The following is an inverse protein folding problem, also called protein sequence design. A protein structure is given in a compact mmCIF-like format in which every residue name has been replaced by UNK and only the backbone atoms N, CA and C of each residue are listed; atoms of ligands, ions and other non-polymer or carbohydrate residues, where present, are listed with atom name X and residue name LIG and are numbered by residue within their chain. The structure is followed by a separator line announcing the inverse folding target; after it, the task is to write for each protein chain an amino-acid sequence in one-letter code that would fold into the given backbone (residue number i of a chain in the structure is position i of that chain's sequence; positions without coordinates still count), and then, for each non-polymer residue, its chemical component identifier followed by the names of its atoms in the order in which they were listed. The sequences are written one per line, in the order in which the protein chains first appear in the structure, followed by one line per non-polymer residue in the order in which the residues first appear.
data_IF_696374885762
#
_entry.id   IF_696374885762
#
_cell.length_a   1.000
_cell.length_b   1.000
_cell.length_c   1.000
_cell.angle_alpha   90.00
_cell.angle_beta   90.00
_cell.angle_gamma   90.00
#
_symmetry.space_group_name_H-M   'P 1'
#
loop_
_entity.id
_entity.type
_entity.pdbx_description
1 polymer ?
#
# COMPACT_ATOMS: atom_id res chain seq x y z
N UNK A 1 -16.18 -11.17 -26.15
CA UNK A 1 -15.42 -11.94 -25.06
C UNK A 1 -14.23 -12.55 -26.40
N UNK A 2 -12.92 -12.65 -26.35
CA UNK A 2 -11.79 -13.53 -26.80
C UNK A 2 -11.21 -13.77 -25.68
N UNK A 3 -10.66 -15.36 -26.38
CA UNK A 3 -9.77 -16.38 -25.38
C UNK A 3 -8.61 -16.45 -25.88
N UNK A 4 -7.62 -16.46 -24.79
CA UNK A 4 -6.49 -16.32 -25.30
C UNK A 4 -6.13 -18.03 -24.74
N UNK A 5 -4.70 -18.70 -25.35
CA UNK A 5 -4.31 -19.86 -25.35
C UNK A 5 -3.32 -19.94 -23.95
N UNK A 6 -2.69 -18.74 -24.00
CA UNK A 6 -1.41 -18.59 -22.89
C UNK A 6 -1.21 -16.54 -23.00
N UNK A 7 -0.39 -16.46 -22.04
CA UNK A 7 0.11 -15.03 -22.25
C UNK A 7 0.65 -14.74 -22.97
N UNK A 8 1.64 -15.15 -23.77
CA UNK A 8 2.11 -14.71 -25.13
C UNK A 8 1.24 -14.22 -26.04
N UNK A 9 -0.17 -15.35 -26.24
CA UNK A 9 -0.91 -15.02 -27.30
C UNK A 9 -1.33 -13.62 -26.58
N UNK A 10 -1.65 -13.26 -25.38
CA UNK A 10 -2.68 -12.18 -25.08
C UNK A 10 -1.50 -11.25 -25.50
N UNK A 11 -0.42 -11.08 -25.24
CA UNK A 11 0.67 -10.18 -24.93
C UNK A 11 0.28 -9.95 -26.78
N UNK A 12 0.68 -10.71 -27.59
CA UNK A 12 0.80 -10.00 -29.02
C UNK A 12 -0.17 -9.39 -29.30
N UNK A 13 -1.44 -10.02 -29.02
CA UNK A 13 -3.15 -9.38 -29.29
C UNK A 13 -3.02 -7.84 -28.18
N UNK A 14 -2.56 -7.58 -27.69
CA UNK A 14 -2.76 -6.17 -26.85
C UNK A 14 -3.11 -4.96 -27.57
N UNK A 15 -2.17 -4.68 -28.54
CA UNK A 15 -2.49 -3.67 -29.29
C UNK A 15 -3.81 -3.62 -29.92
N UNK A 16 -4.49 -4.64 -30.45
CA UNK A 16 -5.87 -4.81 -31.20
C UNK A 16 -7.02 -4.99 -29.96
N UNK A 17 -6.31 -4.78 -28.49
CA UNK A 17 -7.61 -4.67 -27.63
C UNK A 17 -8.01 -3.35 -27.40
N UNK A 18 -9.34 -3.42 -26.68
CA UNK A 18 -9.69 -2.02 -26.19
C UNK A 18 -8.98 -1.95 -24.94
N UNK A 19 -8.24 -0.46 -24.41
CA UNK A 19 -7.94 -0.12 -23.29
C UNK A 19 -8.76 -0.20 -22.00
N UNK A 20 -10.00 -0.32 -22.53
CA UNK A 20 -11.59 -0.28 -21.83
C UNK A 20 -11.51 -1.70 -21.04
N UNK A 21 -10.92 -2.58 -22.12
CA UNK A 21 -11.49 -4.65 -21.51
C UNK A 21 -10.76 -4.77 -20.13
N UNK A 22 -11.17 -5.46 -19.66
CA UNK A 22 -10.78 -6.62 -18.75
C UNK A 22 -10.06 -7.92 -18.95
N UNK A 23 -9.16 -8.50 -18.57
CA UNK A 23 -8.47 -9.55 -18.39
C UNK A 23 -9.11 -10.45 -17.43
N UNK A 24 -9.56 -11.54 -17.37
CA UNK A 24 -9.81 -12.39 -16.31
C UNK A 24 -8.99 -14.22 -16.50
N UNK A 25 -8.46 -14.03 -15.36
CA UNK A 25 -8.28 -15.39 -14.94
C UNK A 25 -9.01 -17.07 -14.62
N UNK A 26 -8.94 -17.83 -14.87
CA UNK A 26 -9.62 -19.02 -14.17
C UNK A 26 -9.02 -18.69 -12.27
N UNK A 27 -10.20 -18.71 -11.63
CA UNK A 27 -10.81 -18.50 -10.44
C UNK A 27 -9.67 -19.44 -9.36
N UNK A 28 -9.26 -20.71 -9.74
CA UNK A 28 -8.09 -21.62 -9.36
C UNK A 28 -6.74 -20.69 -8.94
N UNK A 29 -6.45 -20.07 -10.49
CA UNK A 29 -5.19 -19.04 -10.78
C UNK A 29 -5.31 -18.23 -10.51
N UNK A 30 -6.29 -17.25 -10.28
CA UNK A 30 -6.21 -15.81 -9.52
C UNK A 30 -6.52 -16.13 -7.78
N UNK A 31 -6.76 -17.28 -7.53
CA UNK A 31 -6.65 -17.63 -6.07
C UNK A 31 -5.34 -17.75 -5.47
N UNK A 32 -4.01 -18.14 -6.81
CA UNK A 32 -2.90 -18.28 -6.50
C UNK A 32 -1.77 -17.64 -6.50
N UNK A 33 -2.12 -16.32 -7.05
CA UNK A 33 -1.36 -15.35 -7.33
C UNK A 33 -1.72 -14.59 -6.50
N UNK A 34 -2.97 -14.32 -5.53
CA UNK A 34 -2.90 -13.52 -4.61
C UNK A 34 -2.67 -14.36 -3.00
N UNK A 35 -2.14 -15.18 -3.30
CA UNK A 35 -1.76 -16.30 -1.92
C UNK A 35 -0.40 -15.52 -1.55
N UNK A 36 -0.40 -15.05 -0.90
CA UNK A 36 1.03 -14.34 0.30
C UNK A 36 1.95 -15.40 0.51
N UNK A 37 2.00 -16.65 0.82
CA UNK A 37 3.66 -17.18 0.79
C UNK A 37 3.94 -18.32 0.03
N UNK A 38 3.05 -18.26 -1.35
CA UNK A 38 3.62 -19.64 -2.07
C UNK A 38 4.82 -18.93 -3.52
N UNK A 39 6.30 -19.64 -3.76
CA UNK A 39 6.46 -19.49 -4.54
C UNK A 39 6.21 -19.70 -5.98
N UNK A 40 6.91 -18.19 -6.81
CA UNK A 40 6.15 -16.91 -7.32
C UNK A 40 5.55 -17.09 -8.17
N UNK A 41 4.39 -15.77 -8.01
CA UNK A 41 3.54 -15.74 -8.84
C UNK A 41 3.65 -15.61 -10.28
N UNK A 42 5.14 -15.32 -10.78
CA UNK A 42 5.30 -15.32 -12.06
C UNK A 42 5.51 -16.32 -12.73
N UNK A 43 5.89 -17.89 -11.84
CA UNK A 43 5.46 -19.12 -12.66
C UNK A 43 4.63 -19.56 -13.25
N UNK A 44 3.47 -19.32 -12.37
CA UNK A 44 1.94 -19.92 -12.26
C UNK A 44 1.42 -18.95 -13.90
N UNK A 45 2.24 -17.63 -14.47
CA UNK A 45 1.84 -16.92 -15.28
C UNK A 45 2.43 -17.58 -16.80
N UNK A 46 3.14 -18.60 -16.48
CA UNK A 46 3.98 -19.46 -17.47
C UNK A 46 3.34 -20.77 -18.17
N UNK A 47 2.30 -20.94 -17.43
CA UNK A 47 1.92 -22.91 -17.60
C UNK A 47 1.00 -22.40 -18.90
N UNK A 48 1.18 -23.74 -20.03
CA UNK A 48 0.81 -23.34 -21.07
C UNK A 48 -0.95 -23.54 -21.12
N UNK A 49 -1.56 -24.02 -20.10
CA UNK A 49 -2.98 -24.62 -19.53
C UNK A 49 -3.57 -23.07 -19.30
N UNK A 50 -2.32 -22.34 -18.68
CA UNK A 50 -3.62 -21.04 -18.14
C UNK A 50 -4.03 -19.97 -19.30
N UNK A 51 -5.52 -19.74 -19.23
CA UNK A 51 -6.02 -19.29 -20.31
C UNK A 51 -6.59 -17.73 -19.96
N UNK A 52 -6.51 -16.87 -20.86
CA UNK A 52 -6.70 -15.73 -20.46
C UNK A 52 -8.04 -15.78 -21.29
N UNK A 53 -9.07 -14.84 -20.40
CA UNK A 53 -10.19 -14.55 -21.14
C UNK A 53 -9.98 -12.98 -21.05
N UNK A 54 -10.44 -12.08 -22.33
CA UNK A 54 -10.81 -10.55 -22.82
C UNK A 54 -11.90 -10.24 -22.97
N UNK A 55 -12.64 -9.11 -22.09
CA UNK A 55 -14.01 -9.14 -21.74
C UNK A 55 -14.24 -7.24 -21.27
N UNK A 56 -15.10 -7.05 -22.44
CA UNK A 56 -15.94 -5.75 -21.88
C UNK A 56 -15.87 -5.21 -20.76
N UNK A 57 -15.64 -4.41 -20.53
CA UNK A 57 -15.82 -4.01 -18.78
C UNK A 57 -16.94 -4.01 -18.28
N UNK A 58 -18.43 -3.59 -18.93
CA UNK A 58 -19.38 -4.09 -18.76
C UNK A 58 -20.14 -5.57 -18.59
N UNK A 59 -19.20 -6.22 -19.24
CA UNK A 59 -19.86 -7.48 -18.75
C UNK A 59 -19.59 -7.97 -17.73
N UNK A 60 -20.32 -8.59 -16.92
CA UNK A 60 -19.39 -9.99 -16.25
C UNK A 60 -18.87 -10.94 -16.57
N UNK A 61 -17.95 -11.23 -15.10
CA UNK A 61 -16.71 -12.44 -15.39
C UNK A 61 -17.58 -14.34 -15.75
N UNK A 62 -16.86 -14.59 -16.72
CA UNK A 62 -17.77 -15.81 -16.84
C UNK A 62 -17.37 -16.33 -16.08
N UNK A 63 -18.04 -17.30 -15.55
CA UNK A 63 -18.40 -18.25 -14.46
C UNK A 63 -16.95 -19.56 -14.40
N UNK A 64 -16.56 -19.08 -13.12
CA UNK A 64 -15.01 -20.05 -13.29
C UNK A 64 -14.10 -18.97 -13.30
N UNK A 65 -14.07 -18.18 -13.87
CA UNK A 65 -13.17 -16.64 -14.21
C UNK A 65 -13.18 -15.56 -13.23
N UNK A 66 -11.87 -15.16 -13.05
CA UNK A 66 -12.40 -13.80 -12.04
C UNK A 66 -11.44 -12.86 -12.87
N UNK A 67 -11.84 -11.55 -12.61
CA UNK A 67 -11.03 -10.21 -12.80
C UNK A 67 -9.54 -10.35 -12.60
N UNK A 68 -8.63 -10.19 -13.32
CA UNK A 68 -6.95 -9.73 -13.35
C UNK A 68 -6.44 -8.63 -13.43
N UNK A 69 -6.86 -8.34 -14.65
CA UNK A 69 -5.93 -6.89 -14.92
C UNK A 69 -7.02 -6.22 -15.92
N UNK A 70 -7.47 -5.41 -16.12
CA UNK A 70 -7.48 -4.12 -17.24
C UNK A 70 -6.47 -4.02 -18.66
N UNK A 71 -6.82 -3.97 -19.53
CA UNK A 71 -5.17 -4.23 -21.28
C UNK A 71 -4.90 -3.14 -20.95
N UNK A 72 -5.76 -1.68 -20.58
CA UNK A 72 -4.70 -0.55 -20.42
C UNK A 72 -3.91 -0.70 -19.28
N UNK A 73 -3.71 -1.17 -18.05
CA UNK A 73 -2.30 -1.60 -17.07
C UNK A 73 -1.33 -2.80 -18.17
N UNK A 74 -1.80 -3.27 -18.51
CA UNK A 74 -1.28 -5.00 -19.08
C UNK A 74 -0.39 -3.68 -20.28
N UNK A 75 -0.85 -2.88 -21.48
CA UNK A 75 -0.85 -2.62 -22.26
C UNK A 75 0.95 -1.21 -22.05
N UNK A 76 0.57 -1.29 -20.86
CA UNK A 76 1.64 -0.08 -20.49
C UNK A 76 3.51 -0.89 -19.81
N UNK A 77 2.91 -2.09 -19.58
CA UNK A 77 4.09 -3.40 -19.74
C UNK A 77 5.00 -3.05 -20.62
N UNK A 78 6.21 -3.20 -20.24
CA UNK A 78 7.70 -3.27 -21.30
C UNK A 78 7.40 -4.32 -21.70
N UNK A 79 6.87 -5.41 -21.85
CA UNK A 79 6.47 -6.62 -22.28
C UNK A 79 7.62 -7.33 -23.42
N UNK A 80 8.56 -8.06 -23.26
CA UNK A 80 9.78 -8.56 -24.32
C UNK A 80 9.23 -9.29 -25.49
N UNK A 81 10.47 -10.16 -26.17
CA UNK A 81 9.22 -10.84 -27.14
C UNK A 81 9.33 -11.95 -26.17
N UNK A 82 8.58 -12.89 -26.73
CA UNK A 82 7.90 -14.26 -25.96
C UNK A 82 8.65 -15.27 -26.53
N UNK A 83 10.02 -14.62 -27.92
CA UNK A 83 10.83 -15.71 -28.33
C UNK A 83 12.18 -15.54 -27.39
N UNK A 84 12.25 -14.70 -26.35
CA UNK A 84 13.09 -14.70 -25.54
C UNK A 84 12.83 -15.28 -24.33
N UNK A 85 13.37 -16.26 -23.83
CA UNK A 85 12.56 -17.50 -22.53
C UNK A 85 13.30 -16.81 -21.67
N UNK A 86 14.25 -16.00 -21.37
CA UNK A 86 15.47 -15.79 -20.59
C UNK A 86 14.90 -13.99 -19.97
N UNK A 87 14.76 -13.37 -21.11
CA UNK A 87 14.00 -11.95 -21.26
C UNK A 87 12.92 -12.04 -20.41
N UNK A 88 11.42 -12.57 -21.09
CA UNK A 88 10.47 -12.85 -20.22
C UNK A 88 10.09 -13.41 -19.16
N UNK A 89 11.27 -14.77 -18.72
CA UNK A 89 10.98 -15.34 -17.30
C UNK A 89 11.75 -13.92 -16.15
N UNK A 90 12.25 -13.34 -17.00
CA UNK A 90 12.86 -12.35 -15.70
C UNK A 90 12.35 -11.12 -15.47
N UNK A 91 11.25 -10.82 -16.79
CA UNK A 91 10.39 -9.54 -16.51
C UNK A 91 9.23 -10.12 -15.89
N UNK A 92 8.66 -11.08 -16.21
CA UNK A 92 7.45 -12.06 -14.82
C UNK A 92 7.57 -11.62 -13.72
N UNK A 93 9.44 -12.10 -13.02
CA UNK A 93 9.57 -12.19 -12.04
C UNK A 93 9.72 -10.93 -11.34
N UNK A 94 10.09 -9.39 -12.75
CA UNK A 94 10.32 -8.36 -11.69
C UNK A 94 8.76 -7.96 -11.69
N UNK A 95 7.45 -8.34 -12.16
CA UNK A 95 6.86 -7.46 -12.81
C UNK A 95 5.48 -8.38 -11.67
N UNK A 96 5.36 -9.42 -11.44
CA UNK A 96 4.41 -10.06 -10.38
C UNK A 96 5.48 -10.45 -9.57
N UNK A 97 6.12 -10.76 -9.91
CA UNK A 97 6.92 -11.56 -8.33
C UNK A 97 6.71 -10.76 -7.19
N UNK A 98 6.91 -11.17 -5.63
CA UNK A 98 7.36 -10.21 -4.51
C UNK A 98 8.42 -10.35 -4.44
N UNK A 99 9.25 -9.36 -3.80
CA UNK A 99 10.40 -9.37 -3.55
C UNK A 99 10.68 -10.62 -2.08
N UNK A 100 11.67 -10.88 -2.13
CA UNK A 100 12.25 -11.78 -0.58
C UNK A 100 13.20 -11.43 0.32
N UNK A 101 13.40 -10.16 0.12
CA UNK A 101 14.67 -9.50 0.90
C UNK A 101 14.50 -9.63 2.29
N UNK A 102 13.17 -9.49 2.94
CA UNK A 102 13.00 -9.46 4.12
C UNK A 102 11.80 -10.60 5.04
N UNK A 103 11.77 -11.40 3.55
CA UNK A 103 10.49 -12.30 3.76
C UNK A 103 10.88 -13.79 4.99
N UNK A 104 12.45 -13.58 4.96
CA UNK A 104 13.10 -15.06 5.75
C UNK A 104 12.83 -14.98 7.38
N UNK A 105 12.42 -16.40 7.61
CA UNK A 105 11.82 -16.19 9.04
C UNK A 105 13.00 -15.42 9.55
N UNK A 106 12.70 -14.09 10.45
CA UNK A 106 13.95 -14.07 11.87
C UNK A 106 13.07 -14.85 12.96
N UNK A 107 14.11 -15.27 13.32
CA UNK A 107 13.47 -15.49 15.26
C UNK A 107 13.38 -14.15 16.27
N UNK A 108 12.54 -14.52 16.74
CA UNK A 108 11.35 -13.30 17.96
C UNK A 108 12.74 -12.77 18.36
N UNK A 109 13.25 -11.72 18.69
CA UNK A 109 13.99 -11.14 19.23
C UNK A 109 14.27 -11.45 20.68
N UNK A 110 15.06 -11.68 21.28
CA UNK A 110 15.66 -11.94 22.76
C UNK A 110 15.59 -9.87 22.98
N UNK A 111 15.21 -9.95 24.58
CA UNK A 111 14.57 -8.45 25.01
C UNK A 111 16.47 -7.69 24.49
N UNK A 112 17.62 -8.83 25.06
CA UNK A 112 18.78 -7.84 24.75
C UNK A 112 18.99 -7.39 23.35
N UNK A 113 18.37 -8.05 22.56
CA UNK A 113 18.58 -7.46 21.29
C UNK A 113 17.88 -6.66 20.66
N UNK A 114 17.00 -5.87 21.61
CA UNK A 114 15.94 -4.39 21.01
C UNK A 114 17.02 -3.26 20.65
N UNK A 115 16.50 -2.81 19.47
CA UNK A 115 17.26 -1.87 19.63
C UNK A 115 16.98 -0.23 20.37
N UNK A 116 18.22 0.51 20.70
CA UNK A 116 17.33 1.82 21.25
C UNK A 116 17.09 2.33 20.59
N UNK A 117 15.27 3.26 20.99
CA UNK A 117 15.12 4.09 19.77
C UNK A 117 15.70 4.78 19.14
N UNK A 118 15.80 5.32 18.11
CA UNK A 118 16.55 6.09 16.91
C UNK A 118 16.16 6.63 15.97
N UNK A 119 16.47 8.21 15.77
CA UNK A 119 15.94 8.88 14.21
C UNK A 119 17.05 8.24 13.44
N UNK A 120 16.84 8.36 11.84
CA UNK A 120 17.47 8.33 10.36
C UNK A 120 18.37 9.49 10.55
N UNK A 121 19.32 9.44 10.05
CA UNK A 121 19.72 11.23 9.50
C UNK A 121 19.21 11.54 8.39
N UNK A 122 19.14 12.40 7.89
CA UNK A 122 18.04 13.84 7.10
C UNK A 122 18.42 12.81 5.74
N UNK A 123 19.88 12.65 5.50
CA UNK A 123 20.56 11.91 4.12
C UNK A 123 20.63 10.60 4.15
N UNK A 124 19.49 9.82 4.84
CA UNK A 124 19.61 8.30 4.88
C UNK A 124 19.35 8.16 3.58
N UNK A 125 19.56 6.81 3.06
CA UNK A 125 19.52 6.18 1.85
C UNK A 125 18.10 5.41 1.91
N UNK A 126 17.45 5.14 0.65
CA UNK A 126 16.15 4.53 0.84
C UNK A 126 16.88 3.04 1.56
N UNK A 127 18.01 2.39 1.36
CA UNK A 127 18.25 0.80 1.96
C UNK A 127 18.51 1.10 3.55
N UNK A 128 18.52 2.62 4.16
CA UNK A 128 18.97 2.62 5.31
C UNK A 128 17.44 3.14 6.36
N UNK A 129 16.19 3.70 5.32
CA UNK A 129 15.02 3.75 5.73
C UNK A 129 14.30 2.93 5.89
N UNK A 130 14.24 1.47 4.19
CA UNK A 130 14.17 0.33 4.54
C UNK A 130 14.24 -0.26 5.66
N UNK A 131 15.64 -0.45 6.34
CA UNK A 131 16.40 -1.09 7.37
C UNK A 131 15.81 -0.77 8.39
N UNK A 132 15.12 0.72 8.74
CA UNK A 132 14.36 0.75 9.80
C UNK A 132 13.83 0.71 10.56
N UNK A 133 12.56 0.95 8.94
CA UNK A 133 11.10 0.59 8.79
C UNK A 133 10.60 -1.01 9.22
N UNK A 134 11.75 -1.91 8.50
CA UNK A 134 11.81 -3.41 9.09
C UNK A 134 11.94 -3.65 10.64
N UNK A 135 12.94 -2.59 10.97
CA UNK A 135 13.65 -2.74 12.46
C UNK A 135 12.23 -2.15 13.51
N UNK A 136 11.31 -1.14 13.33
CA UNK A 136 9.70 -0.97 13.77
C UNK A 136 9.08 -2.07 13.55
N UNK A 137 8.73 -2.64 12.38
CA UNK A 137 8.03 -3.76 11.82
C UNK A 137 8.71 -4.95 13.40
N UNK A 138 9.73 -5.18 13.18
CA UNK A 138 10.03 -6.31 14.10
C UNK A 138 10.05 -6.29 15.91
N UNK A 139 10.55 -4.87 16.24
CA UNK A 139 9.77 -3.97 17.51
C UNK A 139 8.48 -4.31 17.77
N UNK A 140 7.42 -3.78 16.78
CA UNK A 140 6.02 -3.94 16.75
C UNK A 140 5.29 -5.40 17.07
N UNK A 141 5.95 -6.01 16.41
CA UNK A 141 5.28 -7.47 16.25
C UNK A 141 6.03 -8.40 17.58
N UNK A 142 7.56 -8.50 17.90
CA UNK A 142 7.79 -8.34 19.50
C UNK A 142 7.51 -8.52 20.65
N UNK A 143 6.27 -7.12 20.53
CA UNK A 143 5.37 -7.02 21.79
C UNK A 143 4.04 -8.15 21.11
N UNK A 144 4.16 -8.96 20.71
CA UNK A 144 3.02 -9.66 20.62
C UNK A 144 3.83 -11.80 20.50
N UNK A 145 5.30 -11.04 20.83
CA UNK A 145 6.11 -12.43 20.93
C UNK A 145 5.92 -13.29 19.57
N UNK A 146 5.77 -12.30 18.69
CA UNK A 146 5.86 -12.89 17.16
C UNK A 146 7.01 -12.33 16.30
N UNK A 147 7.65 -12.90 15.36
CA UNK A 147 8.40 -12.18 14.44
C UNK A 147 7.49 -11.69 12.93
N UNK A 148 8.27 -10.53 12.76
CA UNK A 148 7.73 -9.60 11.38
C UNK A 148 7.70 -10.56 10.20
N UNK A 149 6.52 -10.68 10.00
CA UNK A 149 6.21 -11.52 8.58
C UNK A 149 6.25 -10.54 7.14
N UNK A 150 7.26 -9.76 7.04
CA UNK A 150 7.03 -8.92 5.42
C UNK A 150 5.96 -9.87 4.61
N UNK A 151 5.18 -8.88 4.13
CA UNK A 151 4.12 -9.31 3.06
C UNK A 151 4.32 -8.59 1.64
N UNK A 152 5.40 -8.26 0.89
CA UNK A 152 5.49 -7.31 0.10
C UNK A 152 4.55 -7.54 -1.23
N UNK A 153 4.18 -6.33 -1.93
CA UNK A 153 2.96 -6.60 -2.93
C UNK A 153 4.09 -6.22 -4.21
N UNK A 154 3.95 -6.69 -5.36
CA UNK A 154 3.97 -6.73 -6.63
C UNK A 154 4.02 -5.72 -7.48
N UNK A 155 4.95 -5.21 -8.55
CA UNK A 155 5.06 -4.36 -8.92
C UNK A 155 3.64 -4.17 -9.87
N UNK A 156 3.07 -5.31 -10.85
CA UNK A 156 1.48 -5.59 -10.79
C UNK A 156 0.64 -4.66 -10.04
N UNK A 157 0.69 -4.90 -8.72
CA UNK A 157 -0.15 -4.85 -8.05
C UNK A 157 -0.41 -3.69 -7.60
N UNK A 158 0.57 -2.73 -7.55
CA UNK A 158 0.80 -1.04 -7.30
C UNK A 158 0.15 -0.83 -8.42
N UNK A 159 0.95 -1.31 -10.08
CA UNK A 159 0.29 -0.50 -10.82
C UNK A 159 -1.03 -0.32 -11.07
N UNK A 160 -1.99 -1.47 -10.83
CA UNK A 160 -3.17 -1.75 -10.91
C UNK A 160 -4.00 -0.75 -10.14
N UNK A 161 -3.17 -0.44 -8.38
CA UNK A 161 -3.65 0.03 -7.81
C UNK A 161 -3.64 2.15 -8.25
N UNK A 162 -2.75 2.16 -8.48
CA UNK A 162 -2.58 3.96 -9.62
C UNK A 162 -2.84 3.86 -10.66
N UNK A 163 -3.57 2.53 -11.31
CA UNK A 163 -4.16 2.97 -12.38
C UNK A 163 -5.45 2.89 -12.01
N UNK A 164 -6.12 2.67 -10.53
CA UNK A 164 -7.54 2.58 -10.06
C UNK A 164 -7.59 4.45 -9.90
N UNK A 165 -6.55 4.46 -9.03
CA UNK A 165 -6.60 6.16 -8.29
C UNK A 165 -6.58 6.91 -9.30
N UNK A 166 -6.00 6.67 -10.79
CA UNK A 166 -5.76 7.76 -11.66
C UNK A 166 -4.56 8.64 -11.54
N UNK A 167 -3.45 8.20 -10.74
CA UNK A 167 -2.04 8.85 -9.87
C UNK A 167 -1.42 7.98 -9.54
N UNK A 168 0.03 7.99 -9.28
CA UNK A 168 1.33 7.57 -8.93
C UNK A 168 0.75 7.58 -7.68
N UNK A 169 1.42 6.29 -7.06
CA UNK A 169 1.80 5.88 -5.25
C UNK A 169 3.02 7.17 -4.81
N UNK A 170 2.98 7.82 -3.99
CA UNK A 170 4.32 8.16 -3.13
C UNK A 170 5.51 7.52 -2.97
N UNK A 171 6.92 7.96 -3.80
CA UNK A 171 7.77 7.05 -4.15
C UNK A 171 8.19 5.99 -2.73
N UNK A 172 8.13 6.62 -1.46
CA UNK A 172 8.69 6.06 -0.23
C UNK A 172 7.33 5.02 -0.02
N UNK A 173 6.07 5.43 -0.03
CA UNK A 173 4.92 4.41 0.21
C UNK A 173 4.67 2.98 -0.92
N UNK A 174 5.37 3.20 -2.08
CA UNK A 174 5.76 2.01 -3.44
C UNK A 174 6.52 1.21 -3.00
N UNK A 175 7.98 1.98 -2.41
CA UNK A 175 8.84 1.10 -1.85
C UNK A 175 8.60 0.36 -1.17
N UNK A 176 8.19 1.15 0.52
CA UNK A 176 7.67 0.48 1.30
C UNK A 176 7.01 -0.78 1.18
N UNK A 177 5.65 -0.64 0.40
CA UNK A 177 4.69 -1.98 -0.06
C UNK A 177 5.60 -2.78 -0.84
N UNK A 178 6.75 -2.41 -1.88
CA UNK A 178 7.42 -3.62 -2.50
C UNK A 178 8.10 -4.29 -1.98
N UNK A 179 8.89 -3.64 -0.98
CA UNK A 179 9.72 -4.55 -0.02
C UNK A 179 9.40 -5.22 1.22
N UNK A 180 8.01 -3.98 1.79
CA UNK A 180 7.85 -4.78 3.31
C UNK A 180 6.24 -4.71 3.40
N UNK A 181 5.36 -4.29 2.87
CA UNK A 181 4.22 -4.88 2.73
C UNK A 181 3.58 -5.07 3.91
N UNK A 182 3.47 -4.90 5.04
CA UNK A 182 3.39 -4.93 6.61
C UNK A 182 1.76 -3.61 6.76
N UNK A 183 1.03 -4.24 7.02
CA UNK A 183 -0.40 -3.32 6.88
C UNK A 183 -0.64 -2.60 8.31
N UNK A 184 -0.51 -3.75 8.69
CA UNK A 184 -1.19 -3.52 10.71
C UNK A 184 0.52 -3.53 11.45
N UNK A 185 0.28 -2.51 12.01
CA UNK A 185 1.81 -2.16 13.01
C UNK A 185 1.00 -1.09 14.04
N UNK A 186 2.16 -0.19 14.40
CA UNK A 186 1.85 1.24 15.14
C UNK A 186 1.11 1.68 14.72
N UNK A 187 0.16 1.80 13.43
CA UNK A 187 -1.16 2.41 12.97
C UNK A 187 -1.30 1.73 11.91
N UNK A 188 -2.94 1.37 11.04
CA UNK A 188 -3.01 0.90 10.25
C UNK A 188 -3.10 1.34 8.62
N UNK A 189 -1.77 1.17 7.93
CA UNK A 189 -1.90 1.42 6.69
C UNK A 189 -2.97 0.67 5.60
N UNK A 190 -3.67 1.11 4.67
CA UNK A 190 -5.07 0.52 3.50
C UNK A 190 -4.22 -0.44 2.77
N UNK A 191 -4.26 -1.41 2.30
CA UNK A 191 -4.37 -2.38 1.14
C UNK A 191 -4.25 -1.67 -0.18
N UNK A 192 -3.41 -1.83 -0.97
CA UNK A 192 -3.32 -1.76 -2.11
C UNK A 192 -4.28 -2.53 -3.40
N UNK A 193 -4.56 -3.66 -3.00
CA UNK A 193 -5.09 -4.48 -3.67
C UNK A 193 -6.70 -4.05 -3.40
N UNK A 194 -7.74 -4.31 -3.82
CA UNK A 194 -9.01 -3.78 -3.79
C UNK A 194 -9.81 -5.40 -4.72
N UNK A 195 -11.37 -4.81 -4.06
CA UNK A 195 -12.46 -5.58 -4.45
C UNK A 195 -12.61 -5.71 -6.36
N UNK A 196 -12.19 -6.29 -7.23
CA UNK A 196 -12.25 -5.70 -8.54
C UNK A 196 -13.61 -6.40 -8.95
N UNK A 197 -14.21 -6.45 -8.40
CA UNK A 197 -15.84 -6.63 -8.71
C UNK A 197 -16.58 -5.41 -8.50
N UNK A 198 -16.39 -4.68 -7.21
CA UNK A 198 -17.07 -3.52 -6.77
C UNK A 198 -15.58 -2.76 -6.69
N UNK A 199 -14.66 -1.96 -7.53
CA UNK A 199 -13.35 -1.28 -7.02
C UNK A 199 -13.81 0.31 -6.44
N UNK A 200 -14.90 0.77 -6.50
CA UNK A 200 -15.07 1.78 -5.89
C UNK A 200 -15.76 1.91 -4.98
N UNK A 201 -16.06 0.64 -3.87
CA UNK A 201 -16.93 0.11 -3.03
C UNK A 201 -15.84 0.31 -1.52
N UNK A 202 -14.82 0.02 -2.22
CA UNK A 202 -13.47 -0.70 -0.81
C UNK A 202 -12.97 0.03 -0.27
N UNK A 203 -14.35 0.01 0.82
CA UNK A 203 -12.84 0.77 2.28
C UNK A 203 -12.41 0.99 2.87
N UNK A 204 -11.40 -0.99 2.74
CA UNK A 204 -9.96 -1.30 3.47
C UNK A 204 -9.02 -0.83 2.10
N UNK A 205 -9.45 -0.50 1.08
CA UNK A 205 -8.23 -0.60 0.15
C UNK A 205 -7.45 1.15 -0.29
N UNK A 206 -6.62 1.42 -0.31
CA UNK A 206 -6.30 2.71 -0.33
C UNK A 206 -7.36 3.78 -0.70
N UNK A 207 -7.41 4.31 -2.61
CA UNK A 207 -8.65 4.87 -2.78
C UNK A 207 -8.69 6.36 -2.02
N UNK A 208 -10.19 6.74 -2.72
CA UNK A 208 -10.74 8.47 -2.73
C UNK A 208 -11.36 8.44 -0.74
N UNK A 209 -11.16 9.56 -0.78
CA UNK A 209 -11.61 9.97 1.24
C UNK A 209 -13.00 9.37 0.46
N UNK A 210 -13.96 9.58 -0.19
CA UNK A 210 -15.41 9.36 -0.46
C UNK A 210 -15.80 7.76 -0.09
N UNK A 211 -14.63 7.28 -0.67
CA UNK A 211 -14.97 5.65 -0.70
C UNK A 211 -14.56 5.00 0.48
N UNK A 212 -13.81 5.61 1.37
CA UNK A 212 -13.13 4.75 2.46
C UNK A 212 -13.93 5.63 3.89
N UNK A 213 -14.07 6.99 3.84
CA UNK A 213 -15.28 7.56 4.85
C UNK A 213 -16.13 8.82 4.13
N UNK A 214 -17.61 7.54 3.64
CA UNK A 214 -18.49 8.07 3.17
C UNK A 214 -18.97 9.40 4.13
N UNK A 215 -19.19 9.36 5.63
CA UNK A 215 -19.54 10.37 6.34
C UNK A 215 -18.68 11.29 6.20
N UNK A 216 -17.71 11.86 5.59
CA UNK A 216 -17.08 13.19 4.76
C UNK A 216 -18.12 13.96 4.51
N UNK A 217 -18.94 13.23 3.34
CA UNK A 217 -19.83 14.31 2.62
C UNK A 217 -20.87 15.08 3.39
N UNK A 218 -21.32 14.87 4.98
CA UNK A 218 -22.16 15.18 5.71
C UNK A 218 -21.14 16.25 6.46
N UNK A 219 -19.93 15.84 6.94
CA UNK A 219 -19.22 17.11 7.95
C UNK A 219 -19.30 18.18 6.73
N UNK A 220 -19.01 18.03 5.27
CA UNK A 220 -18.97 19.24 4.32
C UNK A 220 -19.46 19.92 4.13
N UNK A 221 -21.13 18.78 4.11
CA UNK A 221 -22.36 19.25 3.81
C UNK A 221 -22.76 20.79 5.05
N UNK A 222 -22.27 19.88 6.23
CA UNK A 222 -22.15 21.23 7.73
C UNK A 222 -21.69 22.15 7.59
N UNK A 223 -20.32 22.51 6.46
CA UNK A 223 -19.39 23.62 6.78
C UNK A 223 -20.24 24.92 5.64
N UNK A 224 -19.79 26.12 5.96
CA UNK A 224 -20.35 27.36 5.00
C UNK A 224 -19.90 27.48 3.92
N UNK A 225 -20.86 27.47 2.62
CA UNK A 225 -20.67 27.15 1.80
C UNK A 225 -19.76 27.42 0.71
N UNK A 226 -18.72 28.30 0.99
CA UNK A 226 -17.60 28.87 0.54
C UNK A 226 -16.31 27.78 0.89
N UNK A 227 -16.42 27.71 2.20
CA UNK A 227 -15.57 26.29 3.13
C UNK A 227 -15.69 24.82 2.46
N UNK A 228 -17.21 24.52 2.17
CA UNK A 228 -17.31 23.55 1.78
C UNK A 228 -17.05 23.53 -0.07
N UNK A 229 -17.16 24.15 -0.72
CA UNK A 229 -16.31 24.27 -2.33
C UNK A 229 -15.27 23.87 -1.89
N UNK A 230 -14.16 24.48 -1.22
CA UNK A 230 -12.92 24.64 -1.31
C UNK A 230 -12.37 23.23 -0.26
N UNK A 231 -12.99 22.52 0.57
CA UNK A 231 -12.75 21.58 1.06
C UNK A 231 -13.51 20.45 -0.01
N UNK A 232 -14.42 20.18 -0.58
CA UNK A 232 -14.54 19.49 -1.92
C UNK A 232 -13.36 19.43 -2.23
N UNK A 233 -12.94 20.64 -3.37
CA UNK A 233 -11.93 20.37 -3.75
C UNK A 233 -10.33 20.04 -3.76
N UNK A 234 -9.99 19.86 -2.06
CA UNK A 234 -8.88 19.71 -1.60
C UNK A 234 -9.08 18.02 -0.96
N UNK A 235 -10.45 17.77 -0.58
CA UNK A 235 -10.52 16.38 -0.71
C UNK A 235 -10.68 15.54 -1.69
N UNK A 236 -10.85 16.22 -3.18
CA UNK A 236 -10.47 15.44 -4.54
C UNK A 236 -9.09 15.44 -4.60
N UNK A 237 -8.06 15.76 -4.12
CA UNK A 237 -6.79 15.91 -4.43
C UNK A 237 -6.46 14.68 -3.65
N UNK A 238 -6.78 14.85 -2.70
CA UNK A 238 -6.41 13.37 -1.60
C UNK A 238 -6.46 12.10 -1.93
N UNK A 239 -5.66 11.20 -1.52
CA UNK A 239 -5.67 9.74 -1.58
C UNK A 239 -5.77 9.31 -0.01
N UNK A 240 -6.21 8.29 0.30
CA UNK A 240 -6.13 7.78 1.50
C UNK A 240 -5.48 6.42 1.54
N UNK A 241 -4.20 6.53 2.47
CA UNK A 241 -3.12 5.12 2.62
C UNK A 241 -3.29 4.24 4.05
N UNK A 242 -3.64 5.50 5.08
CA UNK A 242 -4.14 5.01 5.90
C UNK A 242 -5.35 5.30 7.25
N UNK A 243 -5.08 4.34 7.93
CA UNK A 243 -6.89 4.56 9.07
C UNK A 243 -5.84 4.86 10.32
N UNK A 244 -6.16 5.94 10.93
CA UNK A 244 -5.53 6.22 12.35
C UNK A 244 -6.37 5.14 13.59
N UNK A 245 -6.12 4.25 13.78
CA UNK A 245 -6.48 3.38 14.87
C UNK A 245 -8.01 2.86 14.59
N UNK A 246 -8.53 3.18 13.41
CA UNK A 246 -10.27 2.73 13.40
C UNK A 246 -11.01 3.93 13.71
N UNK A 247 -10.47 4.64 14.57
CA UNK A 247 -11.36 5.92 14.67
C UNK A 247 -12.01 6.67 13.67
N UNK A 248 -11.92 6.81 12.82
CA UNK A 248 -12.37 7.61 11.50
C UNK A 248 -11.43 8.65 10.77
N UNK A 249 -10.32 8.66 11.90
CA UNK A 249 -9.53 9.37 11.02
C UNK A 249 -8.46 8.47 9.95
N UNK A 250 -7.92 9.98 9.15
CA UNK A 250 -7.32 9.22 7.99
C UNK A 250 -5.59 9.69 7.93
N UNK A 251 -4.97 8.74 6.98
CA UNK A 251 -3.89 9.32 6.57
C UNK A 251 -4.36 9.30 4.99
N UNK A 252 -3.71 10.55 4.17
CA UNK A 252 -3.87 11.11 2.77
C UNK A 252 -2.56 11.47 2.28
N UNK A 253 -2.10 11.30 0.92
CA UNK A 253 -1.45 11.92 0.50
C UNK A 253 -1.92 12.11 -0.68
N UNK A 254 -1.48 13.71 -1.23
CA UNK A 254 -1.87 14.57 -1.92
C UNK A 254 -1.47 13.85 -3.62
N UNK A 255 -2.47 14.15 -4.39
CA UNK A 255 -1.97 13.48 -5.74
C UNK A 255 -1.29 14.22 -6.43
N UNK A 256 -0.87 15.38 -6.34
CA UNK A 256 -0.31 16.45 -6.96
C UNK A 256 1.60 16.60 -6.35
N UNK A 257 1.40 16.34 -4.92
CA UNK A 257 2.74 16.42 -4.21
C UNK A 257 3.82 15.83 -3.63
N UNK A 258 2.57 14.77 -3.41
CA UNK A 258 3.07 13.31 -2.39
C UNK A 258 2.94 14.32 -0.66
N UNK A 259 2.51 15.50 -0.73
CA UNK A 259 2.74 15.68 0.49
C UNK A 259 1.56 14.73 1.93
N UNK A 260 1.56 14.77 3.09
CA UNK A 260 0.83 14.11 3.49
C UNK A 260 0.29 14.87 4.31
N UNK A 261 -1.26 14.55 4.43
CA UNK A 261 -2.22 15.07 5.42
C UNK A 261 -3.18 14.40 6.53
N UNK A 262 -2.91 14.78 7.31
CA UNK A 262 -4.05 14.32 8.36
C UNK A 262 -5.77 14.69 8.62
N UNK A 263 -6.56 13.68 7.92
CA UNK A 263 -8.05 14.38 8.09
C UNK A 263 -8.77 13.75 9.27
N UNK A 264 -8.85 15.16 10.12
CA UNK A 264 -9.31 14.84 11.73
C UNK A 264 -10.97 15.28 11.63
N UNK A 265 -11.56 14.55 12.00
CA UNK A 265 -12.82 14.68 12.01
C UNK A 265 -13.46 14.97 13.21
N UNK A 266 -12.91 14.85 14.01
CA UNK A 266 -12.77 15.03 15.26
C UNK A 266 -12.59 16.46 15.77
N UNK A 267 -11.74 16.75 15.49
CA UNK A 267 -11.29 18.76 15.36
C UNK A 267 -10.69 19.52 14.53
N UNK A 268 -11.06 20.48 14.41
CA UNK A 268 -10.38 21.53 13.47
C UNK A 268 -8.93 21.86 13.70
N UNK A 269 -8.40 21.96 12.66
CA UNK A 269 -8.64 22.18 11.45
C UNK A 269 -9.43 20.59 10.79
N UNK A 270 -10.04 20.49 9.97
CA UNK A 270 -10.42 18.85 9.32
C UNK A 270 -9.14 18.71 8.48
N UNK A 271 -8.61 19.24 7.75
CA UNK A 271 -7.46 18.78 7.17
C UNK A 271 -6.27 19.64 8.02
N UNK A 272 -4.81 18.66 8.39
CA UNK A 272 -3.48 19.34 8.76
C UNK A 272 -2.71 18.84 7.63
N UNK A 273 -1.73 19.30 7.23
CA UNK A 273 -0.25 18.97 6.09
C UNK A 273 0.81 18.67 7.11
N UNK A 274 0.80 17.06 7.37
CA UNK A 274 1.62 16.70 8.54
C UNK A 274 3.38 16.62 8.06
N UNK A 275 3.28 16.22 6.76
CA UNK A 275 4.92 15.01 6.36
C UNK A 275 4.21 15.83 4.91
N UNK A 276 6.00 16.29 4.75
CA UNK A 276 6.39 16.71 2.90
C UNK A 276 6.38 15.16 2.04
N UNK A 277 6.61 13.88 3.14
CA UNK A 277 7.14 12.51 2.25
C UNK A 277 6.41 11.50 2.80
N UNK A 278 5.78 10.81 2.55
CA UNK A 278 5.26 9.22 2.87
C UNK A 278 6.26 8.62 3.97
N UNK A 279 7.30 8.78 3.58
CA UNK A 279 8.59 8.28 4.37
C UNK A 279 8.81 9.10 5.83
N UNK A 280 8.43 9.94 5.88
CA UNK A 280 8.49 10.42 7.03
C UNK A 280 7.17 9.95 8.19
N UNK A 281 6.31 9.76 7.31
CA UNK A 281 5.22 9.12 8.47
C UNK A 281 5.87 7.56 8.98
N UNK A 282 6.52 6.85 8.19
CA UNK A 282 6.71 5.70 8.37
C UNK A 282 7.99 5.64 9.28
N UNK A 283 8.81 6.37 9.17
CA UNK A 283 10.34 6.91 10.21
C UNK A 283 9.59 7.13 11.08
N UNK A 284 8.51 7.83 11.46
CA UNK A 284 7.73 8.08 12.58
C UNK A 284 7.00 7.08 13.30
N UNK A 285 6.47 6.59 12.45
CA UNK A 285 6.06 5.04 13.13
C UNK A 285 6.93 3.73 13.13
N UNK A 286 8.12 3.75 12.71
CA UNK A 286 9.38 2.97 12.73
C UNK A 286 9.64 3.03 14.40
N UNK A 287 9.81 4.52 14.81
CA UNK A 287 10.24 5.41 16.29
C UNK A 287 9.33 4.94 17.34
N UNK A 288 8.17 5.55 16.72
CA UNK A 288 6.67 4.77 18.03
C UNK A 288 7.04 3.60 18.10
N UNK A 289 6.87 2.35 17.29
CA UNK A 289 7.21 1.00 17.79
C UNK A 289 8.58 1.03 18.24
N UNK A 290 9.60 1.71 18.39
CA UNK A 290 11.09 1.11 19.12
C UNK A 290 10.95 1.68 20.27
N UNK A 291 9.84 3.01 20.30
CA UNK A 291 9.87 3.93 22.22
C UNK A 291 9.14 2.71 22.71
N UNK A 292 8.15 2.11 22.45
CA UNK A 292 6.60 1.46 23.17
C UNK A 292 7.96 0.06 23.39
N UNK A 293 8.67 -0.71 22.38
CA UNK A 293 8.86 -2.03 22.75
C UNK A 293 10.12 -1.58 23.65
N UNK A 294 11.06 -1.11 22.95
CA UNK A 294 12.37 -0.89 24.09
C UNK A 294 11.37 -0.25 25.70
N UNK A 295 10.43 0.45 25.99
CA UNK A 295 10.06 0.71 27.36
C UNK A 295 9.17 -0.69 27.81
N UNK A 296 8.97 -1.56 27.27
CA UNK A 296 8.20 -2.56 27.00
C UNK A 296 9.49 -3.83 28.06
N UNK A 297 10.57 -3.60 27.40
CA UNK A 297 11.67 -4.37 27.73
C UNK A 297 12.24 -4.33 29.24
N UNK A 298 11.84 -2.70 29.34
CA UNK A 298 12.68 -2.02 30.26
C UNK A 298 11.74 -2.60 31.34
N UNK A 299 10.97 -3.19 31.64
CA UNK A 299 9.16 -3.16 32.71
C UNK A 299 9.02 -1.71 32.68
N UNK A 300 9.07 -0.66 31.84
CA UNK A 300 8.03 0.83 31.92
C UNK A 300 7.19 0.91 30.87
N UNK A 301 6.05 2.08 31.24
CA UNK A 301 4.82 1.92 30.50
C UNK A 301 4.99 3.40 29.98
N UNK A 302 5.95 3.85 29.87
CA UNK A 302 5.95 5.23 28.97
C UNK A 302 7.03 5.18 27.69
N UNK A 303 6.86 4.48 26.93
CA UNK A 303 6.98 4.31 25.58
C UNK A 303 6.81 5.32 24.69
N UNK A 304 4.89 6.06 24.93
CA UNK A 304 4.32 6.67 23.99
C UNK A 304 4.93 7.99 24.50
N UNK A 305 4.94 8.10 25.76
CA UNK A 305 5.69 9.83 26.02
C UNK A 305 7.48 9.96 25.37
N UNK A 306 7.66 8.83 25.55
CA UNK A 306 9.22 9.33 25.32
C UNK A 306 9.13 9.27 23.61
N UNK A 307 8.01 8.32 22.79
CA UNK A 307 7.98 8.79 21.37
C UNK A 307 7.36 10.27 21.46
N UNK A 308 6.39 10.64 21.64
CA UNK A 308 5.99 11.88 21.49
C UNK A 308 7.05 13.41 21.81
N UNK A 309 7.99 12.93 22.78
CA UNK A 309 9.02 13.95 22.56
C UNK A 309 9.99 13.91 21.75
N UNK A 310 10.60 12.91 21.34
CA UNK A 310 11.25 12.72 20.31
C UNK A 310 10.74 13.20 18.83
N UNK A 311 9.44 13.15 18.61
CA UNK A 311 8.82 13.59 17.86
C UNK A 311 8.17 15.01 17.59
N UNK A 312 8.28 15.69 18.76
CA UNK A 312 7.93 17.13 18.98
C UNK A 312 9.22 17.52 18.85
N UNK A 313 10.22 17.16 18.92
CA UNK A 313 11.42 17.58 18.61
C UNK A 313 12.24 17.97 17.45
N UNK A 314 11.50 16.72 16.84
CA UNK A 314 11.92 16.98 15.06
C UNK A 314 10.60 17.54 14.54
N UNK A 315 9.43 17.17 14.66
CA UNK A 315 8.24 17.89 14.01
C UNK A 315 7.78 19.49 14.07
N UNK A 316 7.90 19.50 15.30
CA UNK A 316 7.25 20.41 16.49
C UNK A 316 6.23 20.43 17.03
N UNK A 317 6.16 20.58 18.13
CA UNK A 317 4.77 20.40 19.62
C UNK A 317 3.59 20.24 18.53
N UNK A 318 3.32 21.44 17.96
CA UNK A 318 1.88 22.02 17.28
C UNK A 318 1.42 20.59 16.53
N UNK A 319 2.31 20.16 15.47
CA UNK A 319 1.72 18.89 14.84
C UNK A 319 1.69 17.84 15.98
N UNK A 320 2.64 17.65 16.26
CA UNK A 320 2.55 16.28 17.43
C UNK A 320 1.23 16.07 18.22
N UNK A 321 1.03 17.45 18.78
CA UNK A 321 -0.25 17.67 19.42
C UNK A 321 -1.43 17.31 18.88
N UNK A 322 -1.42 17.48 17.58
CA UNK A 322 -2.58 17.60 16.37
C UNK A 322 -2.49 15.94 15.94
N UNK A 323 -1.72 15.46 16.10
CA UNK A 323 -1.70 13.83 15.64
C UNK A 323 -2.50 12.84 16.91
N UNK A 324 -1.55 13.55 17.84
CA UNK A 324 -2.04 12.34 19.22
C UNK A 324 -3.44 12.73 20.25
N UNK A 325 -3.41 13.92 19.89
CA UNK A 325 -4.67 14.68 20.89
C UNK A 325 -5.35 15.16 20.11
#
# INVERSE_FOLDING_TARGET
MKIFKDLPALVQALPELALSDWVDLPADAAAQLDAPHQSPAADLLKQPALRFVVRDANEAPRMGHKPWMPVAVLAQMHWPSPSDAVAWSRFLQAEFGRSQRFVENHDVWDEADLPEPYWQPADASLDQRLAHWYQGLQAHAWMDEEPAQARPFSRAELRLCEWRLGCNLPESLRDYLLQLGVLDWAERLLSPCFDLVAPDADMDAIGSVQVVFPGIADIVEMSAPEQALALKAQLSELVVFGDYLGNGNLWCFDRRDGSVWYLDHDSSPLLTRMFDDVGDYLDALALMSLCRSHAVAQGRDDGDEQAEVLLEKRFGRALIRKWMY
#
